data_IF_149700334344
#
_entry.id   IF_149700334344
#
_cell.length_a   1.000
_cell.length_b   1.000
_cell.length_c   1.000
_cell.angle_alpha   90.00
_cell.angle_beta   90.00
_cell.angle_gamma   90.00
#
_symmetry.space_group_name_H-M   'P 1'
#
loop_
_entity.id
_entity.type
_entity.pdbx_description
1 polymer ?
#
# COMPACT_ATOMS: atom_id res chain seq x y z
N UNK A 1 10.63 -36.22 -89.39
CA UNK A 1 9.13 -35.33 -88.84
C UNK A 1 9.44 -34.94 -87.10
N UNK A 2 10.52 -34.87 -86.68
CA UNK A 2 10.33 -34.81 -85.13
C UNK A 2 9.54 -33.23 -84.28
N UNK A 3 8.33 -33.96 -83.59
CA UNK A 3 8.07 -32.91 -82.55
C UNK A 3 8.93 -32.36 -81.82
N UNK A 4 9.19 -31.27 -81.29
CA UNK A 4 9.87 -30.75 -79.91
C UNK A 4 8.76 -30.25 -78.78
N UNK A 5 8.84 -31.37 -78.16
CA UNK A 5 7.79 -30.98 -76.99
C UNK A 5 8.60 -29.95 -76.18
N UNK A 6 8.19 -28.34 -75.81
CA UNK A 6 8.70 -27.85 -74.88
C UNK A 6 8.00 -27.96 -73.79
N UNK A 7 8.95 -28.46 -72.66
CA UNK A 7 8.51 -28.26 -71.71
C UNK A 7 8.47 -26.79 -70.29
N UNK A 8 7.21 -26.63 -69.60
CA UNK A 8 7.42 -25.69 -69.28
C UNK A 8 7.01 -25.89 -67.80
N UNK A 9 8.48 -25.16 -67.21
CA UNK A 9 8.85 -25.31 -65.66
C UNK A 9 7.92 -24.29 -65.26
N UNK A 10 6.78 -24.50 -64.26
CA UNK A 10 6.21 -23.43 -63.31
C UNK A 10 6.68 -23.38 -61.90
N UNK A 11 7.83 -22.26 -62.29
CA UNK A 11 8.29 -22.25 -60.55
C UNK A 11 7.62 -21.83 -59.62
N UNK A 12 7.08 -22.00 -58.89
CA UNK A 12 6.19 -21.93 -57.54
C UNK A 12 7.15 -20.86 -56.71
N UNK A 13 6.49 -19.61 -56.39
CA UNK A 13 7.41 -18.67 -55.22
C UNK A 13 6.58 -19.16 -54.34
N UNK A 14 7.10 -19.86 -53.32
CA UNK A 14 6.72 -20.28 -52.13
C UNK A 14 7.14 -18.66 -51.12
N UNK A 15 6.08 -18.08 -51.16
CA UNK A 15 6.04 -16.77 -50.64
C UNK A 15 6.22 -17.13 -48.57
N UNK A 16 7.46 -17.03 -47.70
CA UNK A 16 7.76 -17.69 -46.61
C UNK A 16 7.16 -15.84 -45.52
N UNK A 17 5.98 -16.03 -45.26
CA UNK A 17 5.17 -14.93 -44.74
C UNK A 17 5.92 -15.46 -42.94
N UNK A 18 7.37 -14.57 -42.55
CA UNK A 18 7.54 -14.57 -41.79
C UNK A 18 6.85 -13.25 -40.73
N UNK A 19 6.43 -13.86 -40.08
CA UNK A 19 5.49 -13.36 -39.17
C UNK A 19 6.29 -13.04 -37.71
N UNK A 20 6.71 -11.51 -37.97
CA UNK A 20 7.01 -10.74 -37.33
C UNK A 20 6.26 -10.61 -35.54
N UNK A 21 6.64 -11.48 -34.90
CA UNK A 21 6.05 -11.78 -33.64
C UNK A 21 6.19 -10.41 -33.05
N UNK A 22 5.96 -9.27 -33.21
CA UNK A 22 6.70 -8.38 -31.95
C UNK A 22 6.34 -8.55 -30.76
N UNK A 23 6.97 -8.63 -30.00
CA UNK A 23 7.27 -8.62 -28.36
C UNK A 23 6.39 -7.24 -28.14
N UNK A 24 5.69 -7.06 -27.66
CA UNK A 24 5.16 -6.21 -27.18
C UNK A 24 5.59 -6.09 -25.74
N UNK A 25 6.61 -5.04 -25.82
CA UNK A 25 7.13 -4.58 -24.51
C UNK A 25 6.32 -4.22 -23.31
N UNK A 26 6.43 -5.08 -22.08
CA UNK A 26 5.13 -5.11 -21.17
C UNK A 26 5.35 -3.34 -20.80
N UNK A 27 4.06 -2.96 -20.81
CA UNK A 27 3.98 -1.67 -20.23
C UNK A 27 4.51 -1.23 -18.79
N UNK A 28 5.16 -0.02 -19.16
CA UNK A 28 5.52 0.06 -17.40
C UNK A 28 4.83 0.53 -16.67
N UNK A 29 4.79 -0.46 -15.45
CA UNK A 29 4.42 0.16 -14.54
C UNK A 29 4.07 1.56 -13.70
N UNK A 30 3.64 2.37 -13.41
CA UNK A 30 3.55 3.53 -12.47
C UNK A 30 3.05 3.15 -11.00
N UNK A 31 3.56 3.73 -10.17
CA UNK A 31 3.27 4.06 -8.82
C UNK A 31 2.96 5.31 -8.51
N UNK A 32 1.88 6.26 -7.87
CA UNK A 32 1.60 6.92 -6.78
C UNK A 32 1.27 7.11 -5.53
N UNK A 33 2.35 7.60 -5.04
CA UNK A 33 2.46 7.49 -3.25
C UNK A 33 1.55 8.80 -2.89
N UNK A 34 0.61 8.82 -1.92
CA UNK A 34 0.03 9.49 -1.20
C UNK A 34 1.34 10.62 -0.34
N UNK A 35 0.81 11.19 0.44
CA UNK A 35 0.55 12.06 1.39
C UNK A 35 1.54 11.36 2.63
N UNK A 36 2.78 12.37 2.59
CA UNK A 36 3.56 11.82 3.70
C UNK A 36 5.05 11.47 3.12
N UNK A 37 5.06 11.14 1.67
CA UNK A 37 6.49 10.98 1.21
C UNK A 37 7.00 9.65 1.09
N UNK A 38 7.57 9.48 0.34
CA UNK A 38 7.98 7.90 -0.26
C UNK A 38 8.50 6.88 0.87
N UNK A 39 9.42 7.63 1.73
CA UNK A 39 10.48 7.55 2.86
C UNK A 39 9.88 7.52 3.92
N UNK A 40 8.30 6.96 4.34
CA UNK A 40 7.94 7.06 5.47
C UNK A 40 7.88 6.45 6.64
N UNK A 41 8.60 5.67 6.66
CA UNK A 41 9.21 4.05 6.90
C UNK A 41 7.72 3.41 7.15
N UNK A 42 6.94 3.41 6.50
CA UNK A 42 6.13 2.80 6.70
C UNK A 42 5.09 2.48 5.22
N UNK A 43 3.93 3.30 5.28
CA UNK A 43 2.94 2.50 4.02
C UNK A 43 3.40 2.97 2.67
N UNK A 44 3.97 4.33 2.41
CA UNK A 44 4.13 4.23 1.01
C UNK A 44 5.96 3.81 0.60
N UNK A 45 6.81 3.61 1.85
CA UNK A 45 8.22 3.27 1.58
C UNK A 45 7.68 1.40 1.69
N UNK A 46 6.60 0.93 2.25
CA UNK A 46 6.06 -0.54 1.77
C UNK A 46 5.59 -0.50 0.90
N UNK A 47 5.32 0.47 -0.05
CA UNK A 47 5.28 0.62 -1.76
C UNK A 47 5.95 0.66 -2.74
N UNK A 48 7.03 1.55 -2.09
CA UNK A 48 8.49 1.51 -2.73
C UNK A 48 8.87 0.21 -2.88
N UNK A 49 9.66 -0.47 -1.88
CA UNK A 49 10.29 -1.76 -1.79
C UNK A 49 9.07 -2.43 -2.54
N UNK A 50 8.43 -3.12 -2.86
CA UNK A 50 7.15 -3.71 -3.48
C UNK A 50 7.78 -3.44 -5.43
N UNK A 51 7.75 -1.86 -5.71
CA UNK A 51 8.19 -1.85 -6.86
C UNK A 51 9.93 -1.81 -7.55
N UNK A 52 10.81 -1.42 -6.37
CA UNK A 52 11.93 -2.29 -6.40
C UNK A 52 12.40 -3.37 -6.24
N UNK A 53 11.29 -4.52 -5.50
CA UNK A 53 11.27 -6.09 -5.70
C UNK A 53 11.24 -6.40 -7.45
N UNK A 54 10.11 -5.67 -7.85
CA UNK A 54 9.42 -5.89 -9.15
C UNK A 54 10.65 -5.58 -9.97
N UNK A 55 11.22 -4.38 -9.83
CA UNK A 55 12.24 -3.99 -10.87
C UNK A 55 13.76 -5.07 -10.83
N UNK A 56 13.79 -5.33 -9.99
CA UNK A 56 15.20 -6.39 -9.56
C UNK A 56 14.80 -7.78 -10.49
N UNK A 57 13.40 -8.50 -10.06
CA UNK A 57 13.05 -9.50 -10.18
C UNK A 57 12.70 -9.97 -11.58
N UNK A 58 12.08 -8.71 -12.52
CA UNK A 58 11.33 -8.49 -14.05
C UNK A 58 12.12 -7.84 -14.88
N UNK A 59 13.14 -7.13 -14.32
CA UNK A 59 14.37 -6.38 -15.10
C UNK A 59 13.71 -5.33 -16.10
N UNK A 60 11.86 -4.99 -15.84
CA UNK A 60 11.12 -4.15 -16.34
C UNK A 60 10.99 -2.93 -15.17
N UNK A 61 11.68 -1.48 -15.77
CA UNK A 61 11.94 0.03 -14.47
C UNK A 61 9.90 0.21 -14.68
N UNK A 62 9.80 1.56 -13.98
CA UNK A 62 8.58 1.68 -13.33
C UNK A 62 8.55 3.49 -13.05
N UNK A 63 7.56 4.02 -13.34
CA UNK A 63 7.17 5.16 -12.98
C UNK A 63 7.04 5.64 -11.91
N UNK A 64 7.06 6.41 -10.89
CA UNK A 64 6.93 7.25 -9.94
C UNK A 64 6.29 8.45 -9.72
N UNK A 65 5.46 8.82 -8.92
CA UNK A 65 5.03 10.36 -8.33
C UNK A 65 4.58 10.61 -7.27
N UNK A 66 5.02 11.30 -6.32
CA UNK A 66 4.66 11.81 -4.66
C UNK A 66 3.55 12.66 -4.62
N UNK A 67 2.36 12.63 -4.31
CA UNK A 67 1.44 13.24 -4.22
C UNK A 67 1.79 14.36 -2.78
N UNK A 68 1.63 15.51 -3.59
CA UNK A 68 2.09 16.83 -2.39
C UNK A 68 0.42 17.29 -2.00
N UNK A 69 -0.46 17.04 -2.67
CA UNK A 69 -1.80 17.87 -2.37
C UNK A 69 -2.74 17.01 -3.11
N UNK A 70 -3.85 17.07 -2.94
CA UNK A 70 -5.21 16.54 -3.10
C UNK A 70 -5.27 16.74 -4.86
N UNK A 71 -5.41 17.86 -5.34
CA UNK A 71 -5.46 18.91 -6.97
C UNK A 71 -3.89 17.84 -7.50
N UNK A 72 -3.06 17.27 -7.08
CA UNK A 72 -2.07 16.54 -7.96
C UNK A 72 -2.84 15.46 -8.73
N UNK A 73 -3.76 14.44 -8.17
CA UNK A 73 -3.72 13.16 -7.95
C UNK A 73 -5.04 12.76 -9.23
N UNK A 74 -5.43 13.40 -9.86
CA UNK A 74 -6.25 13.13 -11.31
C UNK A 74 -5.12 13.47 -12.31
N UNK A 75 -4.55 14.67 -12.18
CA UNK A 75 -3.68 15.09 -13.53
C UNK A 75 -2.20 13.91 -13.13
N UNK A 76 -1.88 13.36 -11.88
CA UNK A 76 -0.69 12.76 -12.25
C UNK A 76 -1.43 11.15 -12.63
N UNK A 77 -2.32 10.61 -12.69
CA UNK A 77 -2.97 9.73 -13.00
C UNK A 77 -3.49 9.40 -14.42
N UNK A 78 -4.22 10.40 -14.80
CA UNK A 78 -3.94 11.14 -16.53
C UNK A 78 -2.79 11.01 -17.16
N UNK A 79 -1.94 11.87 -16.11
CA UNK A 79 -0.32 11.58 -17.18
C UNK A 79 0.17 10.51 -17.39
N UNK A 80 0.27 9.33 -16.37
CA UNK A 80 0.50 7.69 -16.68
C UNK A 80 -0.06 7.63 -17.50
N UNK A 81 -1.64 7.38 -17.39
CA UNK A 81 -2.58 6.76 -18.51
C UNK A 81 -2.44 7.27 -19.63
N UNK A 82 -2.11 8.79 -20.46
CA UNK A 82 -1.63 8.87 -21.15
C UNK A 82 -0.51 8.43 -21.57
N UNK A 83 0.52 7.96 -21.47
CA UNK A 83 2.13 7.65 -21.68
C UNK A 83 1.45 6.13 -21.78
N UNK A 84 0.79 5.67 -21.44
CA UNK A 84 0.78 4.27 -21.69
C UNK A 84 1.20 3.35 -20.69
N UNK A 85 1.41 3.70 -19.16
CA UNK A 85 1.53 3.42 -18.34
C UNK A 85 0.82 2.04 -17.58
N UNK A 86 1.06 0.86 -17.44
CA UNK A 86 0.24 0.11 -16.94
C UNK A 86 1.06 -1.31 -16.31
N UNK A 87 0.79 -1.61 -15.02
CA UNK A 87 -0.73 -0.95 -14.38
C UNK A 87 -0.15 0.03 -13.59
N UNK A 88 -1.41 1.55 -13.17
CA UNK A 88 -1.13 2.52 -12.48
C UNK A 88 -1.66 2.04 -11.10
N UNK A 89 -0.42 2.15 -10.06
CA UNK A 89 -0.87 1.70 -8.99
C UNK A 89 -0.98 3.08 -8.00
N UNK A 90 -2.01 3.34 -7.39
CA UNK A 90 -2.43 4.53 -6.75
C UNK A 90 -2.64 3.94 -4.85
N UNK A 91 -1.79 4.71 -3.99
CA UNK A 91 -1.35 4.56 -3.10
C UNK A 91 -2.17 4.91 -2.32
N UNK A 92 -2.95 4.02 -1.43
CA UNK A 92 -4.39 5.50 0.10
C UNK A 92 -5.70 5.74 -0.82
N UNK A 93 -6.72 5.38 0.17
CA UNK A 93 -7.62 5.63 0.29
C UNK A 93 -7.75 6.92 -0.92
N UNK A 94 -7.26 8.13 -0.43
CA UNK A 94 -7.53 9.57 -1.14
C UNK A 94 -7.31 9.47 -2.54
N UNK A 95 -6.57 8.60 -2.91
CA UNK A 95 -6.81 8.72 -4.79
C UNK A 95 -8.13 7.72 -5.33
N UNK A 96 -8.93 7.18 -4.54
CA UNK A 96 -10.46 6.69 -5.09
C UNK A 96 -11.00 7.59 -6.19
N UNK A 97 -11.39 8.68 -5.59
CA UNK A 97 -12.47 9.45 -6.65
C UNK A 97 -11.51 10.26 -8.14
N UNK A 98 -10.20 10.07 -7.73
CA UNK A 98 -9.19 10.85 -8.93
C UNK A 98 -9.25 9.61 -9.83
N UNK A 99 -9.01 8.33 -9.20
CA UNK A 99 -8.44 6.80 -9.46
C UNK A 99 -9.74 6.28 -10.58
N UNK A 100 -10.97 6.47 -9.79
CA UNK A 100 -12.37 6.70 -10.73
C UNK A 100 -12.98 6.95 -11.78
N UNK A 101 -12.20 8.20 -11.41
CA UNK A 101 -12.50 9.24 -12.68
C UNK A 101 -11.87 8.61 -13.97
N UNK A 102 -10.40 8.73 -13.84
CA UNK A 102 -9.35 8.45 -14.23
C UNK A 102 -9.51 7.17 -15.60
N UNK A 103 -9.85 6.09 -14.56
CA UNK A 103 -9.81 4.69 -14.75
C UNK A 103 -11.31 4.59 -15.57
N UNK A 104 -12.21 5.47 -15.60
CA UNK A 104 -13.36 5.35 -16.87
C UNK A 104 -12.68 6.05 -18.21
N UNK A 105 -12.15 6.95 -17.79
CA UNK A 105 -11.34 7.83 -19.43
C UNK A 105 -10.13 6.70 -20.17
N UNK A 106 -9.93 5.82 -19.27
CA UNK A 106 -8.43 4.87 -20.15
C UNK A 106 -9.36 3.24 -19.86
N UNK A 107 -10.25 2.81 -20.43
CA UNK A 107 -10.54 1.31 -20.35
C UNK A 107 -9.60 0.30 -20.37
N UNK A 108 -8.80 0.72 -21.56
CA UNK A 108 -7.45 -0.32 -21.64
C UNK A 108 -6.49 -0.39 -21.04
N UNK A 109 -6.75 0.45 -19.78
CA UNK A 109 -5.39 0.52 -18.77
C UNK A 109 -5.70 -0.12 -17.44
N UNK A 110 -4.84 -0.55 -16.88
CA UNK A 110 -4.67 -1.36 -15.69
C UNK A 110 -4.78 -0.65 -14.30
N UNK A 111 -5.78 -0.25 -13.66
CA UNK A 111 -5.14 0.45 -12.39
C UNK A 111 -5.57 -0.39 -10.95
N UNK A 112 -4.69 -0.11 -9.93
CA UNK A 112 -5.14 -0.71 -8.87
C UNK A 112 -4.77 0.44 -7.89
N UNK A 113 -6.07 0.20 -6.74
CA UNK A 113 -5.67 0.85 -5.23
C UNK A 113 -5.25 0.26 -4.44
N UNK A 114 -4.69 0.65 -3.64
CA UNK A 114 -4.60 0.52 -2.18
C UNK A 114 -5.40 1.14 -0.62
N UNK A 115 -6.45 0.03 -0.13
CA UNK A 115 -7.08 1.34 0.87
C UNK A 115 -8.43 1.76 0.20
N UNK A 116 -8.94 1.70 -0.85
CA UNK A 116 -10.32 2.05 -1.03
C UNK A 116 -10.71 0.79 -2.44
N UNK A 117 -11.92 0.81 -2.67
CA UNK A 117 -12.50 -0.23 -3.69
C UNK A 117 -13.29 0.72 -4.79
N UNK A 118 -12.85 0.58 -5.89
CA UNK A 118 -13.21 1.41 -6.68
C UNK A 118 -13.88 -0.13 -7.96
N UNK A 119 -15.65 0.23 -8.15
CA UNK A 119 -16.01 -0.69 -8.97
C UNK A 119 -15.62 -0.76 -10.67
N UNK A 120 -14.83 -1.24 -10.95
CA UNK A 120 -14.58 -0.69 -12.57
C UNK A 120 -13.79 -1.77 -12.76
N UNK A 121 -14.37 -2.36 -14.06
CA UNK A 121 -13.81 -3.24 -14.91
C UNK A 121 -12.39 -3.62 -14.96
N UNK A 122 -11.56 -2.90 -15.29
CA UNK A 122 -10.11 -2.31 -15.10
C UNK A 122 -9.79 -2.04 -14.29
N UNK A 123 -10.64 -1.83 -12.88
CA UNK A 123 -9.28 -1.77 -11.80
C UNK A 123 -9.16 -3.14 -10.61
N UNK A 124 -8.28 -3.12 -10.35
CA UNK A 124 -8.30 -3.88 -9.37
C UNK A 124 -7.89 -3.39 -7.96
N UNK A 125 -8.78 -3.73 -6.82
CA UNK A 125 -8.74 -3.07 -5.59
C UNK A 125 -8.40 -3.69 -4.33
N UNK A 126 -7.41 -3.44 -3.82
CA UNK A 126 -6.66 -4.09 -2.64
C UNK A 126 -7.04 -2.92 -0.81
N UNK A 127 -7.64 -4.37 -0.35
CA UNK A 127 -7.92 -3.65 1.20
C UNK A 127 -7.42 -4.46 2.01
N UNK A 128 -7.24 -4.35 3.27
CA UNK A 128 -6.64 -5.38 4.29
C UNK A 128 -7.66 -5.27 5.38
N UNK A 129 -7.51 -6.26 5.92
CA UNK A 129 -8.18 -6.86 7.40
C UNK A 129 -7.34 -6.40 8.69
N UNK A 130 -7.12 -4.70 8.85
CA UNK A 130 -6.12 -4.75 9.50
C UNK A 130 -6.77 -4.98 10.94
N UNK A 131 -8.21 -5.03 11.26
CA UNK A 131 -8.26 -5.82 12.56
C UNK A 131 -7.80 -6.96 13.28
N UNK A 132 -7.31 -7.68 12.09
CA UNK A 132 -6.77 -9.06 12.54
C UNK A 132 -5.64 -8.98 12.83
N UNK A 133 -4.42 -8.21 12.25
CA UNK A 133 -3.41 -7.98 12.66
C UNK A 133 -3.21 -6.69 13.85
N UNK A 134 -4.28 -6.40 13.96
CA UNK A 134 -4.55 -4.75 15.17
C UNK A 134 -4.42 -5.76 16.41
N UNK A 135 -5.21 -6.94 16.08
CA UNK A 135 -5.93 -7.96 17.43
C UNK A 135 -4.49 -8.19 17.63
N UNK A 136 -3.54 -8.97 17.27
CA UNK A 136 -2.43 -9.75 17.72
C UNK A 136 -1.45 -8.42 18.22
N UNK A 137 -1.19 -7.36 18.03
CA UNK A 137 -0.66 -6.32 18.69
C UNK A 137 -1.21 -5.76 19.74
N UNK A 138 -2.62 -5.76 19.88
CA UNK A 138 -3.30 -5.44 21.44
C UNK A 138 -3.44 -6.48 22.02
N UNK A 139 -3.30 -7.53 21.70
CA UNK A 139 -3.08 -8.78 22.71
C UNK A 139 -1.81 -8.60 23.42
N UNK A 140 -0.40 -8.39 22.41
CA UNK A 140 0.78 -8.08 22.92
C UNK A 140 0.87 -7.09 23.82
N UNK A 141 0.34 -5.84 23.17
CA UNK A 141 0.37 -4.40 24.64
C UNK A 141 -0.21 -4.46 25.84
N UNK A 142 -1.23 -5.50 25.97
CA UNK A 142 -2.09 -5.77 26.88
C UNK A 142 -1.22 -6.40 27.83
N UNK A 143 -0.28 -7.47 27.43
CA UNK A 143 0.62 -8.53 27.84
C UNK A 143 1.44 -7.88 28.33
N UNK A 144 2.33 -7.06 27.81
CA UNK A 144 3.41 -5.78 27.76
C UNK A 144 3.37 -4.98 29.00
N UNK A 145 1.60 -4.56 28.96
CA UNK A 145 1.55 -2.99 29.98
C UNK A 145 1.37 -3.34 31.43
N UNK A 146 1.95 -2.69 32.45
CA UNK A 146 2.28 -2.79 33.47
C UNK A 146 1.01 -1.66 34.34
N UNK A 147 0.76 -0.99 33.61
CA UNK A 147 0.08 0.32 34.31
C UNK A 147 -1.99 -0.23 34.24
N UNK A 148 -2.01 -0.98 33.11
CA UNK A 148 -3.14 -1.43 32.81
C UNK A 148 -3.37 -0.14 31.68
N UNK A 149 -3.20 0.80 31.25
CA UNK A 149 -3.63 1.74 30.47
C UNK A 149 -2.53 1.53 29.19
N UNK A 150 -3.36 1.57 27.94
CA UNK A 150 -2.37 1.80 26.71
C UNK A 150 -3.08 2.75 25.49
N UNK A 151 -2.39 2.92 24.87
CA UNK A 151 -2.77 4.26 23.99
C UNK A 151 -2.81 4.13 22.38
N UNK A 152 -3.47 4.38 21.91
CA UNK A 152 -4.08 4.25 20.11
C UNK A 152 -3.74 6.09 19.77
N UNK A 153 -3.22 5.79 18.43
CA UNK A 153 -3.00 7.53 17.82
C UNK A 153 -3.23 6.81 16.24
N UNK A 154 -4.20 7.23 15.55
CA UNK A 154 -5.25 6.82 14.48
C UNK A 154 -4.86 8.54 13.84
N UNK A 155 -4.72 8.58 12.43
CA UNK A 155 -4.44 9.21 11.34
C UNK A 155 -6.04 10.24 11.55
N UNK A 156 -6.54 9.33 10.43
CA UNK A 156 -8.28 10.48 10.31
C UNK A 156 -9.11 9.22 11.03
N UNK A 157 -10.01 10.17 11.50
CA UNK A 157 -11.71 9.48 12.03
C UNK A 157 -12.25 8.87 10.84
N UNK A 158 -11.57 7.57 10.15
CA UNK A 158 -12.51 7.19 9.14
C UNK A 158 -12.52 5.50 9.33
N UNK A 159 -13.58 4.93 8.41
CA UNK A 159 -13.62 3.56 8.98
C UNK A 159 -12.09 2.69 8.36
N UNK A 160 -11.72 2.86 8.05
CA UNK A 160 -9.90 2.42 7.93
C UNK A 160 -9.22 2.22 8.67
N UNK A 161 -9.31 3.42 9.80
CA UNK A 161 -8.62 3.64 10.94
C UNK A 161 -9.30 2.72 12.18
N UNK A 162 -10.65 3.11 12.16
CA UNK A 162 -11.49 2.38 13.06
C UNK A 162 -11.21 0.48 13.08
N UNK A 163 -11.08 0.01 11.65
CA UNK A 163 -10.42 -1.11 12.05
C UNK A 163 -9.02 -1.82 12.82
N UNK A 164 -8.41 -0.43 12.38
CA UNK A 164 -7.37 -0.89 13.62
C UNK A 164 -7.43 -0.97 15.20
N UNK A 165 -8.05 0.64 14.95
CA UNK A 165 -8.88 0.86 16.37
C UNK A 165 -9.46 -0.55 17.36
N UNK A 166 -10.45 -0.72 16.50
CA UNK A 166 -11.17 -2.03 17.09
C UNK A 166 -10.32 -3.09 17.08
N UNK A 167 -9.70 -3.76 16.13
CA UNK A 167 -8.79 -4.66 16.69
C UNK A 167 -7.96 -4.80 17.69
N UNK A 168 -7.36 -3.42 17.67
CA UNK A 168 -6.31 -3.41 18.99
C UNK A 168 -7.21 -3.21 20.14
N UNK A 169 -8.30 -3.29 20.53
CA UNK A 169 -9.29 -3.17 21.75
C UNK A 169 -9.24 -4.36 22.19
N UNK A 170 -10.10 -5.01 20.83
CA UNK A 170 -10.74 -6.19 20.67
C UNK A 170 -9.44 -7.33 21.76
N UNK A 171 -8.23 -7.55 21.53
CA UNK A 171 -7.25 -7.84 21.42
C UNK A 171 -6.92 -7.39 23.03
N UNK A 172 -6.59 -6.22 23.09
CA UNK A 172 -6.22 -5.91 24.53
C UNK A 172 -6.79 -6.30 25.78
N UNK A 173 -8.60 -5.97 25.09
CA UNK A 173 -9.43 -6.67 25.79
C UNK A 173 -9.63 -8.52 26.32
N UNK A 174 -9.59 -9.17 25.21
CA UNK A 174 -8.84 -11.03 25.48
C UNK A 174 -8.40 -10.99 26.39
N UNK A 175 -7.18 -10.35 26.90
CA UNK A 175 -6.13 -10.38 27.87
C UNK A 175 -6.33 -9.75 29.63
N UNK A 176 -6.88 -8.22 29.65
CA UNK A 176 -7.57 -7.64 30.54
C UNK A 176 -8.68 -7.10 30.17
N UNK A 177 -9.77 -7.72 30.31
CA UNK A 177 -10.88 -6.83 30.18
C UNK A 177 -11.31 -5.55 30.93
N UNK A 178 -10.35 -4.92 31.85
CA UNK A 178 -10.08 -3.92 32.78
C UNK A 178 -9.09 -3.11 32.05
N UNK A 179 -8.40 -3.14 30.99
CA UNK A 179 -7.64 -2.67 30.62
C UNK A 179 -8.00 -1.35 29.86
N UNK A 180 -7.58 -0.01 30.19
CA UNK A 180 -8.56 1.19 29.43
C UNK A 180 -7.44 1.25 28.06
N UNK A 181 -7.94 1.72 26.75
CA UNK A 181 -7.53 2.38 25.72
C UNK A 181 -8.09 3.75 25.55
N UNK A 182 -6.45 4.93 25.84
CA UNK A 182 -6.64 6.14 25.26
C UNK A 182 -6.83 5.87 23.83
N UNK A 183 -7.65 6.95 22.94
CA UNK A 183 -7.80 7.21 21.20
C UNK A 183 -7.75 7.90 20.83
N UNK A 184 -6.63 8.76 20.16
CA UNK A 184 -6.77 10.24 19.95
C UNK A 184 -6.61 9.94 18.30
N UNK A 185 -7.35 10.71 17.46
CA UNK A 185 -6.40 11.10 15.80
C UNK A 185 -6.42 12.66 15.75
N UNK A 186 -5.08 12.54 14.57
CA UNK A 186 -4.03 13.24 14.74
C UNK A 186 -4.34 14.41 14.08
N UNK A 187 -5.73 14.63 13.37
CA UNK A 187 -6.43 15.12 12.30
C UNK A 187 -7.72 14.83 11.41
N UNK A 188 -8.49 15.79 10.54
CA UNK A 188 -9.68 15.28 9.50
C UNK A 188 -9.18 15.30 8.37
N UNK A 189 -7.58 16.14 8.18
CA UNK A 189 -7.14 16.29 6.75
C UNK A 189 -6.38 15.21 6.41
N UNK A 190 -6.10 15.60 5.16
CA UNK A 190 -4.29 14.56 5.02
C UNK A 190 -3.33 14.99 5.58
N UNK A 191 -2.93 16.29 5.86
CA UNK A 191 -2.20 16.65 6.74
C UNK A 191 -2.04 15.49 8.08
N UNK A 192 -2.76 15.18 8.61
CA UNK A 192 -3.03 13.96 9.60
C UNK A 192 -2.12 13.03 9.83
N UNK A 193 -1.46 12.67 8.20
CA UNK A 193 -0.39 11.61 7.64
C UNK A 193 0.75 11.86 7.60
N UNK A 194 1.06 13.36 7.98
CA UNK A 194 2.40 14.31 7.77
C UNK A 194 2.73 14.89 8.39
N UNK A 195 2.66 14.91 9.95
CA UNK A 195 3.04 15.52 11.11
C UNK A 195 3.48 15.13 12.23
N UNK A 196 4.85 14.37 12.11
CA UNK A 196 4.96 13.66 13.01
C UNK A 196 5.21 14.36 14.53
N UNK A 197 5.28 15.83 14.63
CA UNK A 197 5.22 16.96 16.03
C UNK A 197 3.76 16.69 16.73
N UNK A 198 2.79 16.79 16.13
CA UNK A 198 1.40 16.11 16.68
C UNK A 198 1.30 14.76 17.05
N UNK A 199 1.57 13.85 16.26
CA UNK A 199 1.44 12.15 16.74
C UNK A 199 2.32 12.48 18.28
N UNK A 200 3.49 12.83 18.17
CA UNK A 200 4.32 12.88 19.57
C UNK A 200 3.71 14.41 20.59
N UNK A 201 3.39 14.77 20.06
CA UNK A 201 2.53 15.31 21.45
C UNK A 201 1.33 14.47 22.02
N UNK A 202 0.38 14.45 20.90
CA UNK A 202 -0.21 13.14 21.82
C UNK A 202 -0.11 12.05 22.36
N UNK A 203 1.28 11.50 21.82
CA UNK A 203 1.94 9.92 22.51
C UNK A 203 2.10 10.69 24.27
N UNK A 204 2.63 11.33 24.25
CA UNK A 204 3.05 12.77 25.18
C UNK A 204 1.69 12.48 26.09
N UNK A 205 0.83 12.95 25.91
CA UNK A 205 -0.53 13.15 26.45
C UNK A 205 -0.78 11.83 27.00
N UNK A 206 -0.98 10.84 26.06
CA UNK A 206 -1.52 9.31 26.79
C UNK A 206 -1.05 8.83 27.85
N UNK A 207 0.69 8.97 27.25
CA UNK A 207 1.29 8.79 28.41
C UNK A 207 1.57 9.45 30.00
N UNK A 208 1.06 10.63 29.67
CA UNK A 208 0.89 11.30 31.12
C UNK A 208 -0.51 10.91 31.66
N UNK A 209 -1.32 10.36 30.85
CA UNK A 209 -2.48 10.02 31.31
C UNK A 209 -2.21 8.36 31.70
N UNK A 210 -1.06 7.65 31.89
CA UNK A 210 -0.49 6.32 32.64
C UNK A 210 -0.54 5.61 31.13
N UNK A 211 -0.49 5.84 30.26
CA UNK A 211 -0.39 4.73 29.16
C UNK A 211 1.24 4.44 29.08
N UNK A 212 1.51 3.01 29.05
CA UNK A 212 2.90 2.66 28.76
C UNK A 212 3.52 2.15 27.38
N UNK A 213 1.81 1.73 26.33
CA UNK A 213 2.61 0.96 25.55
C UNK A 213 1.22 1.69 24.43
N UNK A 214 1.55 2.16 23.30
CA UNK A 214 1.02 3.22 22.35
C UNK A 214 1.83 2.81 21.05
N UNK A 215 0.34 2.53 20.87
CA UNK A 215 -0.05 2.25 18.88
C UNK A 215 -0.15 2.55 18.15
N UNK A 216 -0.16 3.22 17.11
CA UNK A 216 -0.11 4.31 16.01
C UNK A 216 -0.39 3.63 14.69
N UNK A 217 -0.96 4.09 14.03
CA UNK A 217 -1.36 4.21 12.73
C UNK A 217 -1.86 5.35 11.88
N UNK A 218 -1.00 6.04 11.53
CA UNK A 218 -0.81 7.70 11.36
C UNK A 218 0.21 7.72 10.48
N UNK A 219 0.87 6.89 9.34
CA UNK A 219 1.69 7.02 8.06
C UNK A 219 2.79 7.95 8.89
N UNK A 220 3.28 8.63 8.43
CA UNK A 220 4.90 9.52 8.84
C UNK A 220 4.72 10.36 10.28
N UNK A 221 3.13 10.28 10.62
CA UNK A 221 2.67 11.05 11.89
C UNK A 221 3.78 10.26 13.26
N UNK A 222 3.14 8.72 12.79
CA UNK A 222 3.55 7.90 13.61
C UNK A 222 4.68 7.67 13.84
N UNK A 223 5.62 8.31 13.30
CA UNK A 223 7.36 8.38 13.98
C UNK A 223 7.36 9.55 15.13
N UNK A 224 6.76 10.56 14.92
CA UNK A 224 6.63 11.07 16.71
C UNK A 224 6.28 10.49 17.70
N UNK A 225 5.06 9.67 16.89
CA UNK A 225 4.64 9.10 18.30
C UNK A 225 5.61 7.69 19.04
N UNK A 226 6.34 6.88 17.99
CA UNK A 226 7.33 6.20 18.20
C UNK A 226 8.97 6.68 18.89
N UNK A 227 9.00 8.13 18.55
CA UNK A 227 9.70 8.89 19.28
C UNK A 227 9.79 9.13 20.39
N UNK A 228 8.67 9.92 20.37
CA UNK A 228 8.53 10.11 22.24
C UNK A 228 8.08 9.08 22.71
N UNK A 229 7.51 8.67 23.00
CA UNK A 229 6.98 6.65 23.21
C UNK A 229 8.80 5.98 23.94
N UNK A 230 9.61 6.01 23.56
CA UNK A 230 10.91 5.58 23.10
C UNK A 230 12.28 6.58 24.00
N UNK A 231 11.55 8.15 24.15
CA UNK A 231 12.16 9.64 24.83
C UNK A 231 12.08 9.32 26.50
N UNK A 232 10.62 8.66 26.65
CA UNK A 232 9.62 8.37 27.73
C UNK A 232 9.81 7.13 28.85
N UNK A 233 10.63 6.44 27.74
CA UNK A 233 11.03 4.91 28.43
C UNK A 233 9.80 4.27 28.27
N UNK A 234 8.81 4.17 27.24
CA UNK A 234 7.64 3.63 26.95
C UNK A 234 7.63 2.62 25.95
N UNK A 235 6.91 1.96 25.96
CA UNK A 235 6.60 1.00 24.42
C UNK A 235 5.97 1.39 23.28
N UNK A 236 6.43 1.72 22.10
CA UNK A 236 5.58 1.97 20.96
C UNK A 236 5.58 0.62 19.92
N UNK A 237 4.07 0.44 19.43
CA UNK A 237 4.08 -0.38 18.26
C UNK A 237 3.81 0.12 17.13
N UNK A 238 4.94 0.04 16.00
CA UNK A 238 4.94 0.03 14.55
C UNK A 238 3.66 -0.48 13.81
N UNK A 239 3.59 0.12 12.50
CA UNK A 239 2.59 -0.04 11.32
C UNK A 239 3.07 0.02 10.56
N UNK A 240 2.69 -0.79 9.55
CA UNK A 240 2.60 -0.99 7.62
C UNK A 240 3.85 -1.99 7.62
N UNK A 241 5.30 -1.75 7.74
CA UNK A 241 6.85 -2.18 8.09
C UNK A 241 6.66 -2.45 9.32
N UNK A 242 8.20 -3.63 9.55
CA UNK A 242 9.10 -3.65 10.37
C UNK A 242 9.86 -2.42 10.41
N UNK A 243 9.28 -1.69 11.91
CA UNK A 243 9.47 -0.16 12.41
C UNK A 243 10.30 -0.96 14.13
N UNK A 244 10.63 -1.99 14.10
CA UNK A 244 11.01 -2.27 15.35
C UNK A 244 12.82 -1.83 15.54
N UNK A 245 13.46 -1.81 14.54
CA UNK A 245 14.80 -1.46 14.47
C UNK A 245 15.02 0.59 14.69
N UNK A 246 13.81 1.12 14.47
CA UNK A 246 13.50 2.59 14.61
C UNK A 246 14.47 3.35 15.93
N UNK A 247 13.60 2.25 17.07
CA UNK A 247 14.08 2.93 18.67
C UNK A 247 14.34 0.99 19.38
N UNK A 248 15.01 0.94 19.17
CA UNK A 248 15.63 -0.43 19.20
C UNK A 248 15.53 -0.81 21.55
N UNK A 249 14.82 -1.85 21.67
CA UNK A 249 14.30 -1.68 22.99
C UNK A 249 12.95 -0.65 23.39
N UNK A 250 12.62 -0.27 22.77
CA UNK A 250 11.44 0.73 22.59
C UNK A 250 10.25 0.42 21.98
N UNK A 251 10.29 -0.46 20.72
CA UNK A 251 9.32 -0.72 19.76
C UNK A 251 9.06 -2.44 20.52
N UNK A 252 7.91 -2.37 21.18
CA UNK A 252 7.33 -3.55 21.14
C UNK A 252 7.23 -4.99 19.95
N UNK A 253 6.76 -4.05 19.12
CA UNK A 253 6.85 -4.84 17.76
C UNK A 253 6.05 -3.92 16.66
N UNK A 254 6.15 -4.52 15.45
CA UNK A 254 5.19 -3.95 14.26
C UNK A 254 3.81 -4.48 14.04
N UNK A 255 2.61 -3.89 13.78
CA UNK A 255 1.57 -4.88 12.75
C UNK A 255 1.98 -4.18 11.41
N UNK A 256 2.38 -5.56 10.72
CA UNK A 256 2.80 -5.26 9.30
C UNK A 256 1.60 -5.44 8.84
N UNK A 257 1.38 -4.53 7.41
CA UNK A 257 0.62 -4.28 6.35
C UNK A 257 1.13 -4.25 5.29
N UNK A 258 1.23 -5.61 4.19
CA UNK A 258 1.95 -5.82 3.03
C UNK A 258 1.82 -5.26 2.52
N UNK A 259 1.86 -3.82 1.93
CA UNK A 259 1.61 -3.23 0.92
C UNK A 259 2.76 -3.34 -0.11
N UNK A 260 4.18 -4.23 0.17
CA UNK A 260 5.04 -4.05 -0.28
C UNK A 260 4.91 -5.15 -1.37
N UNK A 261 4.17 -6.57 -0.82
CA UNK A 261 3.56 -7.22 -1.68
C UNK A 261 2.55 -7.57 -2.42
N UNK A 262 1.79 -6.53 -2.20
CA UNK A 262 0.41 -6.20 -2.77
C UNK A 262 0.77 -5.24 -3.67
N UNK A 263 1.91 -4.70 -4.20
CA UNK A 263 2.18 -3.87 -5.13
C UNK A 263 3.37 -4.24 -5.78
N UNK A 264 3.93 -5.25 -5.94
CA UNK A 264 4.42 -6.41 -5.94
C UNK A 264 4.12 -7.17 -6.78
N UNK A 265 3.21 -7.78 -6.19
CA UNK A 265 1.76 -9.08 -7.34
C UNK A 265 0.82 -8.07 -8.41
N UNK A 266 0.43 -7.39 -8.09
CA UNK A 266 -0.27 -5.84 -9.09
C UNK A 266 1.10 -5.73 -10.21
N UNK A 267 1.78 -5.71 -10.17
CA UNK A 267 3.22 -5.29 -11.05
C UNK A 267 3.16 -6.49 -11.75
N UNK A 268 3.81 -7.77 -11.10
CA UNK A 268 4.00 -8.71 -11.72
C UNK A 268 2.66 -9.34 -12.39
N UNK A 269 1.73 -9.54 -11.70
CA UNK A 269 0.19 -9.96 -12.47
C UNK A 269 0.15 -9.60 -14.30
N UNK A 270 0.29 -8.18 -13.84
CA UNK A 270 0.42 -7.39 -15.76
C UNK A 270 1.45 -7.78 -16.30
N UNK A 271 2.53 -8.25 -16.03
CA UNK A 271 3.49 -8.52 -16.52
C UNK A 271 3.49 -9.85 -16.87
N UNK A 272 3.21 -10.85 -16.14
CA UNK A 272 2.59 -12.42 -16.53
C UNK A 272 1.34 -12.39 -16.96
N UNK A 273 0.74 -11.44 -17.38
CA UNK A 273 -0.87 -11.70 -17.96
C UNK A 273 -1.98 -12.29 -16.98
N UNK A 274 -1.55 -12.71 -15.86
CA UNK A 274 -2.14 -13.14 -14.72
C UNK A 274 -3.09 -11.95 -14.45
N UNK A 275 -3.29 -10.65 -14.63
CA UNK A 275 -4.18 -9.75 -13.77
C UNK A 275 -5.51 -9.88 -13.81
N UNK A 276 -6.22 -9.74 -12.76
CA UNK A 276 -7.25 -9.69 -12.60
C UNK A 276 -7.74 -8.47 -11.92
N UNK A 277 -9.01 -7.63 -12.34
CA UNK A 277 -10.00 -6.88 -11.95
C UNK A 277 -10.69 -7.43 -10.30
N UNK A 278 -11.27 -6.25 -10.11
CA UNK A 278 -12.26 -6.31 -8.49
C UNK A 278 -11.64 -6.35 -7.26
N UNK A 279 -12.21 -7.02 -6.25
CA UNK A 279 -11.98 -6.51 -4.91
C UNK A 279 -10.88 -7.82 -4.64
N UNK A 280 -9.52 -7.44 -3.97
CA UNK A 280 -8.87 -8.26 -3.29
C UNK A 280 -8.97 -8.23 -1.61
N UNK A 281 -9.45 -8.99 -0.98
CA UNK A 281 -9.61 -8.67 0.58
C UNK A 281 -7.88 -9.61 1.05
N UNK A 282 -6.82 -8.70 1.66
CA UNK A 282 -5.54 -9.15 2.39
C UNK A 282 -6.02 -9.72 4.27
N UNK A 283 -5.57 -10.13 4.37
CA UNK A 283 -5.67 -10.41 6.08
C UNK A 283 -4.43 -11.95 6.25
N UNK A 284 -4.49 -12.39 7.64
CA UNK A 284 -3.47 -13.20 8.31
C UNK A 284 -3.59 -14.58 7.49
N UNK A 285 -4.50 -14.81 7.01
CA UNK A 285 -4.77 -15.88 6.00
C UNK A 285 -3.89 -16.03 4.58
N UNK A 286 -3.70 -14.91 4.01
CA UNK A 286 -3.11 -14.62 2.86
C UNK A 286 -1.15 -13.91 2.96
N UNK A 287 -1.05 -14.01 4.38
CA UNK A 287 0.64 -13.69 4.86
C UNK A 287 0.17 -11.99 5.12
#
# INVERSE_FOLDING_TARGET
MEEFGMLRATIGSLALLVGLAGTALAAEPAVLYDVGGKFDKGFNEGAFHGMEKFKKDSGVDYREFEIQNDAQREQALRNFARKGNSPIIAIGFAQEAALKKVAAEFPDIKFAIIDDVVDLPNVRSIVFKEQEGSYLVGLLAAKASKTGKIGFVGGMDIPLIRRFACGYVQGAKSVNPNIAVIQNMTGTTGAAWNDPVKGGELAVSQIEQGADVVYHAAGATGLGVLQKTAEKGKLGIGVDADQDGLYPGHVLTSMMKRVDVATYNAAMDVKDGKWTSGLNVLGLKEG
#
